data_IF_632309673348
#
_entry.id   IF_632309673348
#
_cell.length_a   1.000
_cell.length_b   1.000
_cell.length_c   1.000
_cell.angle_alpha   90.00
_cell.angle_beta   90.00
_cell.angle_gamma   90.00
#
_symmetry.space_group_name_H-M   'P 1'
#
loop_
_entity.id
_entity.type
_entity.pdbx_description
1 polymer ?
#
# COMPACT_ATOMS: atom_id res chain seq x y z
N UNK A 1 12.80 -4.26 12.08
CA UNK A 1 12.83 -4.91 10.80
C UNK A 1 11.88 -5.14 10.22
N UNK A 2 11.37 -4.41 8.83
CA UNK A 2 10.28 -4.66 8.72
C UNK A 2 10.22 -5.16 7.08
N UNK A 3 9.43 -6.47 7.26
CA UNK A 3 9.64 -7.10 6.05
C UNK A 3 8.42 -6.60 4.95
N UNK A 4 9.03 -6.81 3.74
CA UNK A 4 8.21 -5.73 2.65
C UNK A 4 7.08 -7.13 2.29
N UNK A 5 5.64 -6.90 2.37
CA UNK A 5 5.02 -8.36 2.16
C UNK A 5 4.17 -8.20 1.29
N UNK A 6 4.10 -7.01 0.25
CA UNK A 6 3.33 -7.16 -1.26
C UNK A 6 3.59 -5.69 -2.11
N UNK A 7 4.11 -5.51 -3.11
CA UNK A 7 3.70 -4.25 -4.26
C UNK A 7 3.18 -4.19 -4.57
N UNK A 8 1.79 -3.51 -4.53
CA UNK A 8 0.50 -3.48 -4.93
C UNK A 8 0.56 -2.97 -6.34
N UNK A 9 1.68 -2.02 -6.54
CA UNK A 9 1.46 -1.16 -8.22
C UNK A 9 2.83 -1.11 -8.14
N UNK A 10 3.39 -0.98 -9.27
CA UNK A 10 4.78 -0.58 -9.47
C UNK A 10 4.95 0.06 -11.07
N UNK A 11 4.02 0.94 -11.13
CA UNK A 11 4.11 2.09 -12.21
C UNK A 11 3.84 3.18 -12.08
N UNK A 12 4.37 4.06 -12.77
CA UNK A 12 4.15 6.01 -12.66
C UNK A 12 2.52 5.77 -13.37
N UNK A 13 1.59 6.84 -12.23
CA UNK A 13 0.71 7.20 -12.76
C UNK A 13 0.34 8.46 -13.08
N UNK A 14 -0.24 9.13 -14.42
CA UNK A 14 -0.70 10.42 -14.35
C UNK A 14 -1.25 11.39 -13.26
N UNK A 15 -1.08 12.39 -13.42
CA UNK A 15 -1.69 13.26 -12.33
C UNK A 15 -3.20 12.86 -12.28
N UNK A 16 -4.34 12.71 -11.45
CA UNK A 16 -5.19 12.28 -11.22
C UNK A 16 -6.02 11.61 -10.12
N UNK A 17 -7.22 11.17 -9.96
CA UNK A 17 -7.79 9.99 -9.03
C UNK A 17 -7.58 8.61 -8.92
N UNK A 18 -6.84 7.36 -8.39
CA UNK A 18 -6.54 6.29 -9.07
C UNK A 18 -7.29 5.88 -7.63
N UNK A 19 -7.90 4.66 -7.79
CA UNK A 19 -8.65 3.46 -7.28
C UNK A 19 -7.44 1.97 -7.27
N UNK A 20 -7.23 1.71 -6.40
CA UNK A 20 -6.53 0.50 -6.35
C UNK A 20 -6.83 -0.19 -5.17
N UNK A 21 -7.11 -1.56 -6.51
CA UNK A 21 -7.80 -2.32 -5.25
C UNK A 21 -7.39 -3.51 -4.57
N UNK A 22 -6.91 -4.05 -3.60
CA UNK A 22 -5.99 -4.85 -2.41
C UNK A 22 -6.76 -5.72 -2.07
N UNK A 23 -6.08 -6.94 -2.45
CA UNK A 23 -6.96 -8.16 -1.88
C UNK A 23 -5.60 -8.86 -0.78
N UNK A 24 -6.55 -8.40 0.59
CA UNK A 24 -5.59 -8.83 1.49
C UNK A 24 -6.25 -10.14 2.19
N UNK A 25 -7.05 -11.05 1.05
CA UNK A 25 -7.63 -12.24 1.82
C UNK A 25 -6.47 -13.33 2.24
N UNK A 26 -4.93 -13.29 1.51
CA UNK A 26 -4.09 -14.33 2.01
C UNK A 26 -2.65 -13.88 2.88
N UNK A 27 -3.64 -12.74 3.54
CA UNK A 27 -2.42 -11.64 4.64
C UNK A 27 -3.65 -12.06 5.78
N UNK A 28 -2.41 -12.44 7.09
CA UNK A 28 -3.03 -12.67 8.43
C UNK A 28 -3.46 -11.07 8.99
N UNK A 29 -4.74 -11.32 10.12
CA UNK A 29 -5.36 -10.04 10.79
C UNK A 29 -3.84 -9.28 11.54
N UNK A 30 -3.70 -7.86 10.81
CA UNK A 30 -2.33 -7.08 11.92
C UNK A 30 -2.68 -5.69 11.43
N UNK A 31 -1.24 -5.22 12.00
CA UNK A 31 -0.88 -3.78 11.45
C UNK A 31 -0.04 -3.83 9.96
N UNK A 32 -0.43 -3.03 9.34
CA UNK A 32 0.01 -2.96 7.90
C UNK A 32 0.46 -1.58 7.35
N UNK A 33 1.74 -1.23 6.71
CA UNK A 33 1.74 -0.13 6.54
C UNK A 33 1.80 -0.05 4.57
N UNK A 34 1.23 1.38 4.82
CA UNK A 34 1.91 1.11 3.08
C UNK A 34 2.43 2.46 2.94
N UNK A 35 3.24 2.97 2.06
CA UNK A 35 3.81 3.74 1.30
C UNK A 35 3.28 3.80 -0.41
N UNK A 36 2.69 5.06 -0.68
CA UNK A 36 2.65 5.68 -1.59
C UNK A 36 3.64 7.00 -1.75
N UNK A 37 4.32 6.38 -2.90
CA UNK A 37 5.97 7.36 -3.53
C UNK A 37 5.42 8.23 -4.94
N UNK A 38 5.54 9.10 -4.55
CA UNK A 38 5.67 10.18 -5.66
C UNK A 38 6.87 10.87 -6.36
N UNK A 39 7.55 11.44 -7.14
CA UNK A 39 8.65 11.85 -7.18
C UNK A 39 8.82 13.04 -6.25
N UNK A 40 7.60 13.70 -6.18
CA UNK A 40 7.92 14.96 -5.27
C UNK A 40 7.74 14.74 -3.77
N UNK A 41 6.77 13.57 -3.42
CA UNK A 41 6.34 12.98 -2.07
C UNK A 41 6.09 11.78 -1.78
N UNK A 42 6.66 11.56 -0.30
CA UNK A 42 6.37 10.38 0.20
C UNK A 42 5.53 10.42 1.45
N UNK A 43 4.52 9.18 1.15
CA UNK A 43 3.23 9.21 2.10
C UNK A 43 3.36 7.64 2.74
N UNK A 44 3.10 7.64 4.08
CA UNK A 44 3.38 6.36 4.62
C UNK A 44 1.77 6.47 5.57
N UNK A 45 1.39 5.87 5.38
CA UNK A 45 -0.18 5.34 5.87
C UNK A 45 -0.09 3.94 6.68
N UNK A 46 -0.58 3.81 8.12
CA UNK A 46 -1.00 2.92 8.87
C UNK A 46 -2.55 1.79 8.87
N UNK A 47 -2.81 0.96 8.55
CA UNK A 47 -3.84 0.66 8.05
C UNK A 47 -3.85 -0.95 8.82
N UNK A 48 -4.88 -1.30 9.49
CA UNK A 48 -5.29 -2.58 10.28
C UNK A 48 -6.22 -3.51 9.47
N UNK A 49 -5.43 -4.24 8.89
CA UNK A 49 -6.52 -5.57 8.56
C UNK A 49 -7.11 -6.72 9.42
N UNK A 50 -8.49 -6.23 9.56
CA UNK A 50 -9.13 -7.62 10.18
C UNK A 50 -9.66 -8.63 9.79
N UNK A 51 -10.24 -9.75 9.72
CA UNK A 51 -10.54 -11.14 9.10
C UNK A 51 -12.17 -10.76 9.56
#
# INVERSE_FOLDING_TARGET
MGQEVNILLNQTMNAGSHAIKWNAANISSGIYFYRLETPEKQITKKLVVLK
#
